data_IF_608412588092
#
_entry.id   IF_608412588092
#
_cell.length_a   1.000
_cell.length_b   1.000
_cell.length_c   1.000
_cell.angle_alpha   90.00
_cell.angle_beta   90.00
_cell.angle_gamma   90.00
#
_symmetry.space_group_name_H-M   'P 1'
#
loop_
_entity.id
_entity.type
_entity.pdbx_description
1 polymer ?
#
# COMPACT_ATOMS: atom_id res chain seq x y z
N UNK A 1 -3.78 -12.11 35.46
CA UNK A 1 -4.49 -11.30 35.04
C UNK A 1 -4.76 -9.94 36.11
N UNK A 2 -4.12 -9.14 35.62
CA UNK A 2 -4.52 -7.77 36.86
C UNK A 2 -5.83 -7.36 36.79
N UNK A 3 -6.72 -7.82 38.10
CA UNK A 3 -7.96 -7.26 38.10
C UNK A 3 -8.10 -5.58 37.99
N UNK A 4 -8.20 -5.44 36.71
CA UNK A 4 -8.16 -3.20 37.07
C UNK A 4 -9.63 -3.20 37.34
N UNK A 5 -9.02 -2.45 38.30
CA UNK A 5 -10.84 -1.82 39.25
C UNK A 5 -11.08 -0.08 38.43
N UNK A 6 -12.48 -0.32 38.64
CA UNK A 6 -13.36 0.80 38.12
C UNK A 6 -12.90 2.30 38.62
N UNK A 7 -12.16 2.17 39.77
CA UNK A 7 -11.34 3.67 40.30
C UNK A 7 -10.36 3.82 39.25
N UNK A 8 -9.78 3.03 38.66
CA UNK A 8 -8.27 3.10 37.81
C UNK A 8 -8.91 3.07 36.60
N UNK A 9 -9.89 2.32 36.08
CA UNK A 9 -10.21 2.75 34.40
C UNK A 9 -10.60 4.52 34.71
N UNK A 10 -11.49 4.76 35.54
CA UNK A 10 -11.98 6.26 36.01
C UNK A 10 -10.79 7.42 35.83
N UNK A 11 -10.12 7.09 36.67
CA UNK A 11 -8.53 7.77 36.66
C UNK A 11 -8.00 7.66 35.17
N UNK A 12 -7.99 7.04 34.75
CA UNK A 12 -7.04 7.00 33.67
C UNK A 12 -8.14 7.97 32.56
N UNK A 13 -9.56 7.91 32.20
CA UNK A 13 -10.25 8.28 31.41
C UNK A 13 -10.23 9.76 31.90
N UNK A 14 -10.31 9.86 33.20
CA UNK A 14 -10.51 11.49 33.51
C UNK A 14 -9.11 11.91 33.28
N UNK A 15 -7.82 11.32 33.32
CA UNK A 15 -6.43 11.81 32.58
C UNK A 15 -6.29 12.00 31.47
N UNK A 16 -7.19 10.77 30.71
CA UNK A 16 -6.90 11.37 29.28
C UNK A 16 -7.56 12.26 28.83
N UNK A 17 -8.77 12.70 29.47
CA UNK A 17 -9.81 13.87 28.79
C UNK A 17 -8.83 15.03 29.24
N UNK A 18 -8.26 15.46 30.54
CA UNK A 18 -7.75 16.48 30.74
C UNK A 18 -6.49 16.52 30.15
N UNK A 19 -5.91 15.55 29.55
CA UNK A 19 -4.72 15.76 29.12
C UNK A 19 -5.21 16.28 27.24
N UNK A 20 -6.16 15.47 26.56
CA UNK A 20 -7.35 16.39 25.86
C UNK A 20 -6.94 17.60 25.58
N UNK A 21 -7.66 18.10 26.74
CA UNK A 21 -7.90 19.41 26.78
C UNK A 21 -7.15 20.65 27.26
N UNK A 22 -5.97 20.08 27.68
CA UNK A 22 -4.62 20.91 27.45
C UNK A 22 -3.67 20.92 26.49
N UNK A 23 -3.78 20.15 26.02
CA UNK A 23 -3.03 19.61 24.44
C UNK A 23 -4.11 20.31 22.96
N UNK A 24 -5.43 20.49 23.15
CA UNK A 24 -6.10 21.38 22.43
C UNK A 24 -5.55 22.79 22.88
N UNK A 25 -6.04 22.86 24.29
CA UNK A 25 -6.41 24.45 24.44
C UNK A 25 -4.47 25.10 24.10
N UNK A 26 -3.48 24.52 24.13
CA UNK A 26 -2.04 24.90 23.88
C UNK A 26 -2.22 24.98 22.23
N UNK A 27 -2.89 24.31 21.76
CA UNK A 27 -2.77 24.25 20.03
C UNK A 27 -3.96 25.75 20.02
N UNK A 28 -4.68 26.21 20.70
CA UNK A 28 -5.93 26.76 20.08
C UNK A 28 -6.00 28.17 21.14
N UNK A 29 -4.31 28.46 21.45
CA UNK A 29 -3.86 29.43 22.36
C UNK A 29 -3.29 30.72 21.34
N UNK A 30 -2.97 29.75 19.74
CA UNK A 30 -1.89 30.14 18.68
C UNK A 30 -3.47 31.20 18.01
N UNK A 31 -4.66 30.92 18.08
CA UNK A 31 -5.50 31.53 17.43
C UNK A 31 -5.55 33.20 16.81
N UNK A 32 -5.45 33.65 18.22
CA UNK A 32 -5.58 35.05 18.00
C UNK A 32 -4.36 35.65 16.89
N UNK A 33 -3.18 34.76 17.25
CA UNK A 33 -2.10 35.18 16.36
C UNK A 33 -2.18 35.08 14.92
N UNK A 34 -2.73 34.24 14.48
CA UNK A 34 -3.17 33.39 13.55
C UNK A 34 -4.01 34.55 12.44
N UNK A 35 -5.10 34.75 13.30
CA UNK A 35 -5.98 35.59 12.43
C UNK A 35 -5.91 37.20 12.69
N UNK A 36 -4.50 37.49 12.80
CA UNK A 36 -4.31 39.01 12.28
C UNK A 36 -4.13 39.24 10.99
N UNK A 37 -4.41 40.18 10.70
CA UNK A 37 -4.35 40.85 9.61
C UNK A 37 -3.02 40.88 8.27
N UNK A 38 -1.86 41.02 9.35
CA UNK A 38 -0.29 40.33 8.64
C UNK A 38 -0.05 39.23 8.03
N UNK A 39 -0.99 38.35 8.62
CA UNK A 39 -0.81 36.76 8.25
C UNK A 39 -1.27 36.45 7.00
N UNK A 40 -0.51 35.84 5.78
CA UNK A 40 -1.18 34.80 4.80
C UNK A 40 -2.47 34.29 4.87
N UNK A 41 -3.21 33.97 3.89
CA UNK A 41 -4.34 33.83 4.22
C UNK A 41 -4.17 31.81 3.90
N UNK A 42 -3.49 31.67 3.19
CA UNK A 42 -2.97 30.30 3.67
C UNK A 42 -2.44 29.87 4.87
N UNK A 43 -2.14 30.60 5.51
CA UNK A 43 -1.58 29.76 6.73
C UNK A 43 -3.02 30.12 7.42
N UNK A 44 -3.95 30.84 8.00
CA UNK A 44 -5.00 31.17 8.14
C UNK A 44 -5.77 29.57 7.91
N UNK A 45 -6.03 29.51 6.32
CA UNK A 45 -6.55 28.45 5.74
C UNK A 45 -6.27 26.86 6.77
N UNK A 46 -4.78 27.08 6.72
CA UNK A 46 -4.25 25.83 7.05
C UNK A 46 -4.13 25.36 8.99
N UNK A 47 -4.37 26.29 9.18
CA UNK A 47 -4.91 26.63 10.82
C UNK A 47 -5.70 26.13 11.23
N UNK A 48 -6.67 26.56 10.58
CA UNK A 48 -8.65 25.80 10.42
C UNK A 48 -8.79 24.59 9.99
N UNK A 49 -7.68 24.08 9.14
CA UNK A 49 -7.75 23.09 8.50
C UNK A 49 -7.50 22.06 9.67
N UNK A 50 -6.46 22.20 9.96
CA UNK A 50 -5.87 21.82 11.21
C UNK A 50 -6.55 21.45 12.67
N UNK A 51 -6.91 22.33 12.95
CA UNK A 51 -7.88 22.56 14.16
C UNK A 51 -9.27 21.85 13.89
N UNK A 52 -9.69 22.04 12.83
CA UNK A 52 -10.89 20.79 12.39
C UNK A 52 -10.74 19.24 12.56
N UNK A 53 -9.53 19.25 11.82
CA UNK A 53 -9.07 17.63 11.85
C UNK A 53 -8.59 17.16 13.11
N UNK A 54 -8.46 17.96 14.13
CA UNK A 54 -7.89 17.99 15.39
C UNK A 54 -9.06 17.44 16.22
N UNK A 55 -10.23 18.38 16.03
CA UNK A 55 -11.41 18.41 16.66
C UNK A 55 -11.82 17.26 16.31
N UNK A 56 -11.79 16.55 14.99
CA UNK A 56 -12.77 15.20 14.53
C UNK A 56 -11.82 14.41 15.52
N UNK A 57 -10.35 13.82 15.07
CA UNK A 57 -9.68 12.50 15.69
C UNK A 57 -9.98 12.96 17.46
N UNK A 58 -10.20 13.88 17.98
CA UNK A 58 -10.88 14.07 19.51
C UNK A 58 -12.30 13.48 19.51
N UNK A 59 -13.65 13.57 18.86
CA UNK A 59 -14.36 13.09 18.66
C UNK A 59 -14.47 11.84 18.63
N UNK A 60 -13.87 11.52 17.43
CA UNK A 60 -13.51 9.76 17.38
C UNK A 60 -13.03 9.11 18.77
N UNK A 61 -12.34 9.37 19.39
CA UNK A 61 -11.41 8.93 20.34
C UNK A 61 -12.51 8.82 21.33
N UNK A 62 -12.96 10.08 21.68
CA UNK A 62 -14.13 10.07 22.88
C UNK A 62 -15.31 9.23 22.29
N UNK A 63 -15.84 9.57 21.57
CA UNK A 63 -17.04 8.32 21.10
C UNK A 63 -16.90 6.88 20.77
N UNK A 64 -15.43 6.85 20.82
CA UNK A 64 -15.18 5.17 20.92
C UNK A 64 -15.29 5.05 22.42
N UNK A 65 -14.24 5.24 23.16
CA UNK A 65 -14.11 5.71 24.77
C UNK A 65 -15.61 5.22 25.34
N UNK A 66 -16.83 6.05 24.58
CA UNK A 66 -18.00 6.44 25.31
C UNK A 66 -18.26 4.71 25.10
N UNK A 67 -18.35 4.31 23.86
CA UNK A 67 -18.42 2.87 23.14
C UNK A 67 -18.05 1.82 24.57
N UNK A 68 -16.96 1.76 24.65
CA UNK A 68 -16.15 0.38 24.80
C UNK A 68 -16.73 1.16 26.90
N UNK A 69 -17.15 2.47 27.49
CA UNK A 69 -18.04 1.98 28.64
C UNK A 69 -19.40 1.89 28.44
N UNK A 70 -19.82 2.16 27.19
CA UNK A 70 -21.80 1.81 27.19
C UNK A 70 -21.36 0.18 26.75
N UNK A 71 -20.64 -0.44 26.13
CA UNK A 71 -20.80 -1.63 26.31
C UNK A 71 -19.92 -2.75 27.38
N UNK A 72 -19.55 -2.03 28.54
CA UNK A 72 -19.34 -2.23 29.73
C UNK A 72 -20.13 -3.07 30.33
N UNK A 73 -20.17 -4.46 31.19
CA UNK A 73 -21.29 -4.99 32.05
C UNK A 73 -21.60 -4.40 33.78
N UNK A 74 -20.59 -3.19 33.56
CA UNK A 74 -20.45 -2.52 35.10
C UNK A 74 -20.87 -1.44 35.17
N UNK A 75 -22.61 -1.34 35.75
CA UNK A 75 -23.42 0.15 35.74
C UNK A 75 -22.89 0.84 36.16
N UNK A 76 -22.10 1.12 37.13
CA UNK A 76 -21.78 2.36 37.96
C UNK A 76 -20.26 2.89 36.70
N UNK A 77 -19.44 2.54 36.15
CA UNK A 77 -19.06 2.97 34.98
C UNK A 77 -19.39 3.73 34.21
N UNK A 78 -20.61 3.38 33.59
CA UNK A 78 -21.46 3.59 32.99
C UNK A 78 -22.37 5.68 33.51
N UNK A 79 -22.76 5.25 34.97
CA UNK A 79 -23.14 6.26 35.51
C UNK A 79 -22.23 6.99 35.69
N UNK A 80 -20.96 7.10 35.96
CA UNK A 80 -19.76 7.82 36.70
C UNK A 80 -19.16 8.71 35.02
N UNK A 81 -18.65 8.38 34.26
CA UNK A 81 -18.01 8.47 32.96
C UNK A 81 -18.79 8.89 31.66
N UNK A 82 -19.75 8.27 31.62
CA UNK A 82 -20.54 8.46 30.40
C UNK A 82 -20.95 10.03 30.96
N UNK A 83 -21.25 11.23 31.48
CA UNK A 83 -21.62 12.70 31.95
C UNK A 83 -20.39 13.11 31.36
N UNK A 84 -19.32 12.79 31.64
CA UNK A 84 -18.00 13.53 31.68
C UNK A 84 -17.51 13.29 30.19
N UNK A 85 -17.46 12.11 29.53
CA UNK A 85 -17.45 11.92 28.02
C UNK A 85 -18.22 12.58 27.20
N UNK A 86 -19.74 12.44 27.29
CA UNK A 86 -20.84 13.27 26.69
C UNK A 86 -20.50 15.03 26.78
N UNK A 87 -19.76 15.45 27.79
CA UNK A 87 -19.87 16.84 28.28
C UNK A 87 -18.48 17.40 26.95
N UNK A 88 -17.50 16.61 27.16
CA UNK A 88 -16.38 16.71 26.25
C UNK A 88 -17.18 16.55 24.78
N UNK A 89 -17.63 15.50 24.21
CA UNK A 89 -18.21 15.56 22.87
C UNK A 89 -18.57 16.81 22.18
N UNK A 90 -19.58 17.10 23.78
CA UNK A 90 -20.44 18.43 23.15
C UNK A 90 -20.06 19.73 23.09
N UNK A 91 -18.81 19.72 23.75
CA UNK A 91 -17.87 20.59 23.57
C UNK A 91 -17.23 20.91 22.51
N UNK A 92 -16.66 20.00 21.51
CA UNK A 92 -16.23 20.12 20.78
C UNK A 92 -17.25 19.94 19.53
N UNK A 93 -18.51 19.59 19.64
CA UNK A 93 -19.44 19.74 18.48
C UNK A 93 -19.88 21.00 18.52
N UNK A 94 -20.00 22.02 19.86
CA UNK A 94 -20.05 23.30 19.62
C UNK A 94 -19.36 24.13 19.30
N UNK A 95 -17.68 23.55 19.90
CA UNK A 95 -17.05 24.08 18.73
C UNK A 95 -16.78 24.40 17.80
N UNK A 96 -16.87 23.38 16.94
CA UNK A 96 -16.96 23.11 15.37
C UNK A 96 -18.17 23.95 14.75
N UNK A 97 -19.39 23.96 15.39
CA UNK A 97 -20.84 24.87 15.09
C UNK A 97 -20.23 26.44 14.81
N UNK A 98 -19.44 26.72 15.71
CA UNK A 98 -19.08 28.03 16.30
C UNK A 98 -18.07 27.95 15.25
N UNK A 99 -17.13 27.36 14.76
CA UNK A 99 -16.14 27.73 13.81
C UNK A 99 -16.90 27.75 12.41
N UNK A 100 -18.21 27.17 12.38
CA UNK A 100 -18.74 27.01 10.84
C UNK A 100 -17.97 25.75 10.24
N UNK A 101 -17.55 24.89 10.71
CA UNK A 101 -16.97 23.61 10.20
C UNK A 101 -17.72 22.86 9.63
N UNK A 102 -17.33 22.21 8.27
CA UNK A 102 -17.86 21.01 7.69
C UNK A 102 -18.29 19.82 8.11
N UNK A 103 -17.88 19.68 9.04
CA UNK A 103 -17.66 18.12 9.86
C UNK A 103 -18.73 18.19 10.79
N UNK A 104 -19.80 17.97 10.56
CA UNK A 104 -21.39 18.17 11.59
C UNK A 104 -22.17 16.18 10.92
N UNK A 105 -22.23 15.52 11.55
CA UNK A 105 -22.77 14.55 10.89
C UNK A 105 -24.31 15.20 11.30
N UNK A 106 -24.93 14.56 10.25
CA UNK A 106 -26.30 14.90 10.59
C UNK A 106 -26.84 13.33 10.48
N UNK A 107 -27.86 13.45 11.79
CA UNK A 107 -28.90 12.19 12.33
C UNK A 107 -29.78 11.96 11.36
N UNK A 108 -29.90 10.39 10.61
CA UNK A 108 -31.06 10.28 9.72
C UNK A 108 -32.01 10.26 10.46
N UNK A 109 -32.43 11.46 10.63
CA UNK A 109 -34.15 12.15 11.31
C UNK A 109 -35.08 10.89 11.36
N UNK A 110 -35.45 10.42 12.65
CA UNK A 110 -36.36 9.22 13.27
C UNK A 110 -37.71 9.57 12.22
N UNK A 111 -37.89 10.63 11.25
CA UNK A 111 -38.76 10.89 10.40
C UNK A 111 -39.05 10.14 9.08
N UNK A 112 -38.40 9.52 8.54
CA UNK A 112 -38.25 8.18 7.59
C UNK A 112 -39.21 6.78 7.81
N UNK A 113 -39.63 6.57 9.15
CA UNK A 113 -40.84 5.73 9.18
C UNK A 113 -41.80 6.08 8.86
N UNK A 114 -42.27 7.02 8.12
CA UNK A 114 -43.58 6.58 7.62
C UNK A 114 -43.54 6.85 6.04
N UNK A 115 -43.81 5.88 5.43
CA UNK A 115 -44.15 5.66 3.64
C UNK A 115 -42.77 5.21 3.20
N UNK A 116 -43.42 3.90 2.47
CA UNK A 116 -42.22 3.17 1.29
C UNK A 116 -43.19 3.33 0.18
N UNK A 117 -43.00 4.55 -0.17
CA UNK A 117 -42.85 5.25 -1.17
C UNK A 117 -41.42 4.78 -2.74
N UNK A 118 -41.74 4.10 -3.17
CA UNK A 118 -40.92 3.54 -4.12
C UNK A 118 -39.78 4.28 -4.90
N UNK A 119 -38.80 4.68 -4.17
CA UNK A 119 -37.70 5.24 -4.64
C UNK A 119 -37.03 4.43 -5.85
N UNK A 120 -36.85 5.73 -6.81
CA UNK A 120 -36.10 5.24 -8.25
C UNK A 120 -34.75 5.12 -7.87
N UNK A 121 -33.86 4.91 -8.85
CA UNK A 121 -32.47 4.27 -8.70
C UNK A 121 -31.60 5.84 -8.81
N UNK A 122 -32.29 7.07 -8.44
CA UNK A 122 -31.90 7.98 -8.57
C UNK A 122 -31.87 8.97 -7.32
N UNK A 123 -32.81 8.52 -6.26
CA UNK A 123 -33.16 9.41 -5.32
C UNK A 123 -32.48 9.52 -4.14
N UNK A 124 -31.13 9.93 -4.22
CA UNK A 124 -30.80 10.09 -2.82
C UNK A 124 -31.56 10.74 -1.87
N UNK A 125 -31.58 10.17 -0.55
CA UNK A 125 -31.77 11.06 0.91
C UNK A 125 -30.95 12.47 0.78
N UNK A 126 -31.48 13.52 1.04
CA UNK A 126 -30.38 14.72 1.94
C UNK A 126 -29.68 14.48 2.74
N UNK A 127 -29.86 13.40 3.62
CA UNK A 127 -29.35 13.24 5.22
C UNK A 127 -28.19 12.04 3.98
N UNK A 128 -28.14 11.07 2.85
CA UNK A 128 -27.16 10.15 2.47
C UNK A 128 -25.72 10.99 2.12
N UNK A 129 -26.70 12.12 1.62
CA UNK A 129 -25.59 13.34 0.44
C UNK A 129 -24.80 14.01 1.59
N UNK A 130 -25.42 14.22 2.25
CA UNK A 130 -25.05 15.21 3.27
C UNK A 130 -23.62 14.02 4.21
N UNK A 131 -24.59 12.84 4.92
CA UNK A 131 -23.18 11.98 5.29
C UNK A 131 -21.99 11.45 4.08
N UNK A 132 -22.06 11.10 2.95
CA UNK A 132 -21.21 11.29 2.18
C UNK A 132 -20.01 12.48 1.91
N UNK A 133 -20.78 13.24 1.84
CA UNK A 133 -19.94 14.78 1.97
C UNK A 133 -19.29 15.27 3.36
N UNK A 134 -19.91 14.56 4.45
CA UNK A 134 -18.89 14.34 5.32
C UNK A 134 -17.99 13.51 5.90
N UNK A 135 -18.15 12.12 4.98
CA UNK A 135 -17.17 11.20 4.74
C UNK A 135 -15.92 11.56 4.17
N UNK A 136 -16.05 12.08 2.94
CA UNK A 136 -15.43 12.67 2.02
C UNK A 136 -14.22 13.92 2.58
N UNK A 137 -14.97 14.60 3.45
CA UNK A 137 -14.36 15.74 3.54
C UNK A 137 -13.47 15.54 4.82
N UNK A 138 -13.43 14.47 5.87
CA UNK A 138 -12.88 14.26 6.96
C UNK A 138 -11.97 13.02 5.84
N UNK A 139 -12.17 12.22 5.23
CA UNK A 139 -10.94 11.78 4.55
C UNK A 139 -9.83 12.83 4.03
N UNK A 140 -10.12 13.61 2.88
CA UNK A 140 -9.40 15.31 2.47
C UNK A 140 -8.78 15.81 4.54
N UNK A 141 -9.27 16.15 5.48
CA UNK A 141 -8.76 16.28 6.49
C UNK A 141 -7.32 15.50 6.82
N UNK A 142 -7.68 14.14 7.40
CA UNK A 142 -6.83 13.15 6.93
C UNK A 142 -5.52 13.14 6.54
N UNK A 143 -6.07 13.18 4.79
CA UNK A 143 -5.31 13.21 3.79
C UNK A 143 -3.97 14.57 4.07
N UNK A 144 -4.90 15.63 4.35
CA UNK A 144 -4.46 17.17 4.26
C UNK A 144 -3.40 16.99 5.86
N UNK A 145 -3.41 16.92 7.15
CA UNK A 145 -2.86 16.43 8.35
C UNK A 145 -1.90 15.41 8.33
N UNK A 146 -1.59 14.58 7.67
CA UNK A 146 -1.21 13.06 7.61
C UNK A 146 -0.29 13.59 6.18
N UNK A 147 -0.04 14.08 5.52
CA UNK A 147 0.43 14.84 4.46
C UNK A 147 2.20 15.50 5.03
N UNK A 148 1.87 16.05 6.19
CA UNK A 148 3.20 16.49 6.65
C UNK A 148 4.76 15.77 6.91
N UNK A 149 3.52 14.13 7.17
CA UNK A 149 4.79 12.68 7.82
C UNK A 149 4.81 12.19 6.12
N UNK A 150 3.95 12.68 5.21
CA UNK A 150 4.84 11.56 3.82
C UNK A 150 5.99 12.09 3.14
N UNK A 151 6.58 11.45 2.97
CA UNK A 151 7.92 11.63 1.93
C UNK A 151 7.73 11.57 0.32
N UNK A 152 7.91 12.81 -0.05
CA UNK A 152 7.46 12.62 -1.70
C UNK A 152 8.18 11.52 -2.46
N UNK A 153 7.77 10.48 -3.14
CA UNK A 153 8.65 9.26 -3.22
C UNK A 153 7.88 9.52 -4.78
N UNK A 154 9.47 9.67 -6.04
CA UNK A 154 8.74 9.79 -7.37
C UNK A 154 9.75 8.08 -7.97
N UNK A 155 8.66 7.14 -8.64
CA UNK A 155 9.38 6.46 -9.34
C UNK A 155 9.99 6.30 -10.58
N UNK A 156 10.50 6.52 -10.75
CA UNK A 156 11.49 6.46 -11.89
C UNK A 156 12.43 4.78 -12.42
N UNK A 157 11.77 4.55 -13.73
CA UNK A 157 12.21 3.49 -14.43
C UNK A 157 13.77 3.05 -14.76
N UNK A 158 14.98 1.97 -14.02
CA UNK A 158 15.67 2.11 -13.84
C UNK A 158 16.42 1.13 -14.93
N UNK A 159 17.76 2.16 -16.07
CA UNK A 159 18.04 1.35 -16.61
C UNK A 159 17.79 1.81 -18.70
N UNK A 160 17.28 2.65 -18.64
CA UNK A 160 16.15 3.54 -20.18
C UNK A 160 17.29 3.72 -20.78
N UNK A 161 18.40 4.22 -20.22
CA UNK A 161 19.70 4.83 -20.88
C UNK A 161 20.71 4.20 -21.28
N UNK A 162 20.83 2.60 -20.67
CA UNK A 162 21.72 1.73 -21.03
C UNK A 162 20.79 0.72 -21.45
N UNK A 163 19.69 0.60 -22.18
CA UNK A 163 18.91 0.13 -22.41
C UNK A 163 18.40 0.51 -24.27
N UNK A 164 18.50 1.68 -24.46
CA UNK A 164 18.88 2.42 -25.66
C UNK A 164 20.25 2.30 -26.01
N UNK A 165 21.33 2.00 -25.89
CA UNK A 165 22.65 2.47 -25.74
C UNK A 165 22.72 0.98 -26.36
N UNK A 166 22.37 -0.17 -25.79
CA UNK A 166 22.57 -1.79 -26.15
C UNK A 166 22.14 -1.64 -27.89
N UNK A 167 20.61 -1.24 -27.23
CA UNK A 167 19.54 -1.72 -28.85
C UNK A 167 20.38 -0.94 -29.84
N UNK A 168 20.89 0.48 -29.56
CA UNK A 168 21.67 1.16 -30.75
C UNK A 168 23.41 0.22 -31.19
N UNK A 169 23.88 -0.57 -30.27
CA UNK A 169 25.17 -1.06 -30.74
C UNK A 169 24.75 -2.48 -31.33
N UNK A 170 23.39 -3.17 -30.88
CA UNK A 170 22.75 -4.14 -31.29
C UNK A 170 22.17 -4.02 -33.01
N UNK A 171 22.02 -2.34 -33.13
CA UNK A 171 21.24 -1.92 -34.50
C UNK A 171 22.90 -2.06 -35.35
N UNK A 172 23.54 -0.88 -34.77
CA UNK A 172 24.88 -1.01 -35.72
C UNK A 172 25.83 -2.06 -36.31
N UNK A 173 25.57 -3.45 -35.23
CA UNK A 173 26.11 -4.78 -35.52
C UNK A 173 25.84 -5.23 -36.73
N UNK A 174 23.96 -5.04 -36.85
CA UNK A 174 23.39 -5.82 -37.89
C UNK A 174 23.43 -4.81 -39.16
N UNK A 175 23.63 -3.55 -38.81
CA UNK A 175 24.10 -2.63 -40.02
C UNK A 175 25.35 -3.21 -40.63
N UNK A 176 26.55 -3.30 -39.94
CA UNK A 176 27.53 -3.93 -40.36
C UNK A 176 27.70 -4.92 -41.19
N UNK A 177 26.75 -6.05 -40.74
CA UNK A 177 26.85 -7.14 -41.07
C UNK A 177 25.82 -7.34 -42.29
N UNK A 178 25.07 -6.58 -42.64
CA UNK A 178 23.89 -6.59 -43.88
C UNK A 178 24.70 -5.91 -45.08
N UNK A 179 25.56 -4.45 -44.65
CA UNK A 179 26.23 -4.15 -45.33
C UNK A 179 27.87 -5.14 -46.01
N UNK A 180 28.19 -5.93 -45.39
CA UNK A 180 29.31 -6.49 -45.82
C UNK A 180 28.51 -8.00 -46.37
N UNK A 181 27.51 -8.58 -46.29
CA UNK A 181 26.73 -9.14 -46.95
C UNK A 181 26.42 -8.93 -48.12
N UNK A 182 25.77 -7.62 -48.37
CA UNK A 182 25.93 -7.07 -49.64
C UNK A 182 26.55 -6.84 -50.48
N UNK A 183 28.19 -6.10 -50.00
CA UNK A 183 29.36 -5.75 -51.05
C UNK A 183 29.94 -7.59 -51.37
N UNK A 184 29.82 -8.48 -50.59
CA UNK A 184 29.68 -9.81 -50.89
C UNK A 184 29.00 -10.29 -52.02
N UNK A 185 27.61 -10.21 -52.02
CA UNK A 185 26.76 -10.58 -52.50
C UNK A 185 27.03 -9.77 -54.26
N UNK A 186 27.19 -8.58 -54.29
CA UNK A 186 27.71 -7.41 -55.27
C UNK A 186 28.82 -8.30 -55.98
N UNK A 187 29.74 -8.28 -55.30
CA UNK A 187 30.99 -9.03 -56.01
C UNK A 187 31.48 -10.10 -56.18
N UNK A 188 30.21 -11.30 -55.61
CA UNK A 188 30.09 -12.74 -56.50
C UNK A 188 29.46 -12.72 -57.69
N UNK A 189 28.30 -12.05 -57.18
CA UNK A 189 26.64 -12.33 -58.33
C UNK A 189 26.99 -10.91 -59.18
N UNK A 190 27.70 -9.95 -59.50
CA UNK A 190 28.02 -8.74 -60.05
C UNK A 190 26.70 -7.76 -59.87
N UNK A 191 26.34 -6.87 -60.77
CA UNK A 191 25.14 -6.10 -60.57
C UNK A 191 23.63 -6.71 -61.42
N UNK A 192 22.84 -5.85 -60.68
CA UNK A 192 21.52 -6.27 -60.92
C UNK A 192 21.31 -7.98 -61.71
N UNK A 193 21.65 -8.94 -61.30
CA UNK A 193 21.28 -10.23 -61.12
C UNK A 193 20.15 -10.72 -59.92
N UNK A 194 19.07 -11.15 -60.43
CA UNK A 194 18.18 -11.98 -59.38
C UNK A 194 18.67 -12.69 -58.65
N UNK A 195 19.65 -13.77 -58.72
CA UNK A 195 20.37 -13.72 -57.48
C UNK A 195 21.19 -12.85 -56.25
N UNK A 196 21.63 -11.73 -56.32
CA UNK A 196 21.49 -10.42 -56.17
C UNK A 196 20.68 -10.42 -55.18
N UNK A 197 19.50 -9.72 -55.74
CA UNK A 197 18.09 -9.29 -55.48
C UNK A 197 17.78 -10.18 -54.40
N UNK A 198 17.98 -11.34 -54.64
CA UNK A 198 17.50 -12.70 -53.44
C UNK A 198 18.32 -12.70 -52.32
N UNK A 199 19.68 -12.91 -52.01
CA UNK A 199 20.64 -12.10 -51.84
C UNK A 199 20.84 -11.29 -50.57
N UNK A 200 20.48 -9.59 -50.96
CA UNK A 200 20.01 -8.73 -50.22
C UNK A 200 18.46 -8.79 -49.14
N UNK A 201 17.31 -9.58 -50.24
CA UNK A 201 16.40 -9.41 -49.21
C UNK A 201 16.44 -10.29 -47.89
N UNK A 202 17.28 -11.90 -48.18
CA UNK A 202 17.61 -12.61 -47.09
C UNK A 202 18.51 -12.42 -46.45
N UNK A 203 19.86 -11.15 -46.79
CA UNK A 203 20.59 -10.53 -45.97
C UNK A 203 19.86 -9.38 -45.39
N UNK A 204 18.84 -8.57 -45.55
CA UNK A 204 18.11 -7.54 -44.71
C UNK A 204 17.17 -8.33 -43.89
N UNK A 205 16.38 -9.84 -44.62
CA UNK A 205 15.80 -10.69 -42.91
C UNK A 205 16.56 -10.96 -41.82
N UNK A 206 18.00 -11.45 -41.90
CA UNK A 206 19.26 -11.34 -41.20
C UNK A 206 19.60 -10.56 -40.30
N UNK A 207 19.73 -9.38 -41.00
CA UNK A 207 19.98 -8.06 -39.84
C UNK A 207 18.70 -7.93 -39.05
N UNK A 208 17.26 -8.20 -39.95
CA UNK A 208 16.33 -7.72 -38.63
C UNK A 208 16.25 -8.74 -37.50
N UNK A 209 16.35 -10.00 -38.11
CA UNK A 209 16.53 -11.09 -36.64
C UNK A 209 18.03 -10.94 -35.98
N UNK A 210 18.92 -10.99 -36.24
CA UNK A 210 20.47 -10.60 -35.28
C UNK A 210 19.76 -9.14 -34.27
N UNK A 211 18.96 -7.81 -35.06
CA UNK A 211 18.55 -6.72 -33.93
C UNK A 211 17.62 -7.23 -33.02
N UNK A 212 16.74 -8.18 -33.52
CA UNK A 212 15.97 -8.82 -32.36
C UNK A 212 16.18 -9.46 -31.31
N UNK A 213 17.33 -10.00 -32.00
CA UNK A 213 17.91 -10.92 -31.07
C UNK A 213 18.53 -10.59 -30.36
N UNK A 214 19.51 -9.72 -30.36
CA UNK A 214 20.68 -8.64 -29.34
C UNK A 214 19.30 -7.77 -28.85
N UNK A 215 18.68 -7.18 -29.10
CA UNK A 215 17.56 -6.60 -28.55
C UNK A 215 16.97 -7.48 -27.00
N UNK A 216 16.03 -8.67 -27.44
CA UNK A 216 16.23 -9.31 -26.78
C UNK A 216 16.99 -10.06 -25.34
N UNK A 217 18.26 -10.58 -26.02
CA UNK A 217 19.48 -10.47 -24.80
C UNK A 217 19.63 -9.28 -24.07
N UNK A 218 19.53 -8.15 -24.83
CA UNK A 218 19.49 -6.93 -23.89
C UNK A 218 19.07 -6.71 -22.71
N UNK A 219 17.72 -6.97 -23.13
CA UNK A 219 16.45 -6.78 -22.10
C UNK A 219 16.84 -7.70 -20.87
N UNK A 220 17.03 -9.08 -21.75
CA UNK A 220 16.88 -10.24 -20.47
C UNK A 220 18.39 -10.31 -19.39
N UNK A 221 19.50 -9.55 -20.82
CA UNK A 221 20.55 -9.27 -19.21
C UNK A 221 20.37 -7.85 -18.51
N UNK A 222 19.66 -6.82 -19.00
CA UNK A 222 19.17 -5.89 -18.44
C UNK A 222 18.48 -5.99 -17.24
N UNK A 223 17.55 -7.00 -17.43
CA UNK A 223 16.64 -7.29 -16.21
C UNK A 223 17.30 -8.04 -15.13
N UNK A 224 18.69 -9.02 -15.33
CA UNK A 224 19.05 -9.91 -14.36
C UNK A 224 19.68 -9.02 -13.34
N UNK A 225 20.41 -7.59 -14.03
CA UNK A 225 21.41 -6.42 -13.51
C UNK A 225 21.03 -5.29 -12.42
N UNK A 226 19.41 -4.92 -12.93
CA UNK A 226 19.07 -3.36 -12.89
C UNK A 226 17.77 -4.64 -12.05
N UNK A 227 17.15 -2.75 -11.34
CA UNK A 227 15.88 -3.40 -10.76
C UNK A 227 14.80 -2.70 -11.42
N UNK A 228 13.81 -3.16 -11.06
CA UNK A 228 13.00 -2.59 -11.76
C UNK A 228 12.29 -1.16 -11.85
N UNK A 229 12.36 -0.64 -10.54
CA UNK A 229 12.17 0.66 -10.05
C UNK A 229 13.07 1.21 -9.03
N UNK A 230 13.24 2.32 -9.50
CA UNK A 230 14.17 3.11 -8.34
C UNK A 230 13.04 4.29 -7.96
N UNK A 231 12.91 4.69 -6.83
CA UNK A 231 12.25 5.49 -6.14
C UNK A 231 12.99 6.49 -5.40
N UNK A 232 13.34 7.65 -5.45
CA UNK A 232 14.12 8.46 -4.29
C UNK A 232 12.71 9.02 -3.70
N UNK A 233 13.38 9.08 -2.08
CA UNK A 233 13.02 9.40 -1.22
C UNK A 233 13.55 11.18 -0.97
N UNK A 234 12.60 12.13 -1.20
CA UNK A 234 12.46 13.57 -0.70
C UNK A 234 11.76 13.99 0.23
N UNK A 235 11.87 14.91 0.99
CA UNK A 235 11.32 15.99 1.21
C UNK A 235 10.04 16.55 0.65
N UNK A 236 9.19 16.57 1.30
CA UNK A 236 7.30 17.21 0.33
C UNK A 236 8.03 18.41 -0.36
N UNK A 237 8.93 19.28 0.01
CA UNK A 237 9.58 20.63 -1.21
C UNK A 237 10.14 20.11 -2.14
N UNK A 238 10.75 18.87 -2.09
CA UNK A 238 12.23 18.38 -3.11
C UNK A 238 13.19 18.70 -2.89
N UNK A 239 13.35 19.46 -1.35
CA UNK A 239 14.46 20.54 -1.72
C UNK A 239 15.81 19.47 -0.78
N UNK A 240 15.25 18.35 -0.08
CA UNK A 240 16.56 17.37 0.49
C UNK A 240 15.99 16.01 0.08
N UNK A 241 17.26 15.54 -0.73
CA UNK A 241 16.90 13.89 -0.88
C UNK A 241 17.43 13.17 0.08
N UNK A 242 16.44 12.54 1.23
CA UNK A 242 17.04 11.53 2.08
C UNK A 242 17.29 10.11 1.84
N UNK A 243 17.07 9.66 0.34
CA UNK A 243 17.14 8.66 0.23
C UNK A 243 17.13 7.78 -1.46
N UNK A 244 17.16 6.68 -1.41
CA UNK A 244 16.83 5.78 -2.71
C UNK A 244 16.70 4.70 -1.99
N UNK A 245 15.42 3.67 -2.97
CA UNK A 245 14.80 2.84 -2.66
C UNK A 245 15.27 2.11 -4.31
N UNK A 246 15.41 0.57 -4.41
CA UNK A 246 15.58 -0.20 -5.28
C UNK A 246 14.38 -0.66 -5.31
N UNK A 247 13.79 -1.26 -6.48
CA UNK A 247 12.69 -2.74 -5.95
C UNK A 247 12.78 -3.63 -6.96
N UNK A 248 12.84 -4.77 -7.10
CA UNK A 248 12.97 -5.85 -7.85
C UNK A 248 11.89 -7.09 -7.60
N UNK A 249 11.33 -7.11 -8.65
CA UNK A 249 10.22 -8.60 -8.96
C UNK A 249 10.80 -9.67 -9.66
N UNK A 250 11.44 -10.86 -9.03
CA UNK A 250 11.78 -11.85 -9.52
C UNK A 250 10.98 -13.27 -10.04
N UNK A 251 11.09 -14.07 -10.43
CA UNK A 251 10.47 -15.83 -9.81
C UNK A 251 12.01 -16.26 -10.11
N UNK A 252 11.99 -17.35 -8.69
CA UNK A 252 12.82 -17.65 -8.11
C UNK A 252 12.58 -19.47 -8.34
N UNK A 253 13.73 -20.31 -8.53
CA UNK A 253 13.05 -21.58 -8.65
C UNK A 253 13.47 -22.19 -7.17
N UNK A 254 12.80 -23.47 -6.83
CA UNK A 254 13.89 -23.75 -5.32
C UNK A 254 15.12 -23.94 -4.70
N UNK A 255 15.65 -24.36 -5.79
CA UNK A 255 17.07 -24.16 -6.00
C UNK A 255 18.21 -22.95 -5.62
N UNK A 256 17.22 -21.81 -5.97
CA UNK A 256 17.89 -20.66 -5.89
C UNK A 256 17.51 -20.11 -4.38
N UNK A 257 16.50 -20.25 -3.72
CA UNK A 257 16.27 -20.29 -2.40
C UNK A 257 17.68 -20.10 -1.66
N UNK A 258 17.72 -18.80 -0.54
CA UNK A 258 18.67 -18.99 0.30
C UNK A 258 18.37 -20.12 1.79
N UNK A 259 19.54 -20.35 1.75
CA UNK A 259 19.60 -21.41 3.37
C UNK A 259 18.61 -21.32 4.47
N UNK A 260 18.62 -20.11 4.92
CA UNK A 260 17.83 -19.38 6.04
C UNK A 260 16.45 -19.97 5.35
N UNK A 261 16.33 -18.85 4.32
CA UNK A 261 14.78 -19.54 3.73
C UNK A 261 13.90 -20.35 3.36
N UNK A 262 14.81 -21.35 3.09
CA UNK A 262 14.63 -22.64 2.79
C UNK A 262 13.76 -23.71 3.86
N UNK A 263 14.22 -23.66 5.12
CA UNK A 263 13.31 -23.82 6.52
C UNK A 263 11.61 -23.71 6.45
N UNK A 264 11.90 -22.37 6.29
CA UNK A 264 10.68 -22.16 6.54
C UNK A 264 9.39 -21.91 5.22
N UNK A 265 10.31 -22.34 4.23
CA UNK A 265 9.12 -22.72 2.76
C UNK A 265 8.75 -23.87 3.09
N UNK A 266 9.78 -25.17 3.60
CA UNK A 266 9.17 -26.75 3.68
C UNK A 266 8.41 -26.48 4.81
N UNK A 267 8.27 -25.70 6.07
CA UNK A 267 7.28 -25.82 7.01
C UNK A 267 6.56 -25.18 6.31
N UNK A 268 5.88 -24.46 5.19
CA UNK A 268 4.97 -24.14 4.76
C UNK A 268 3.88 -24.88 3.86
N UNK A 269 4.43 -26.18 3.14
CA UNK A 269 4.10 -27.54 2.31
C UNK A 269 3.06 -28.06 3.52
N UNK A 270 2.08 -27.87 2.76
CA UNK A 270 0.64 -28.30 3.42
C UNK A 270 0.16 -30.23 3.46
N UNK A 271 1.13 -30.82 2.23
CA UNK A 271 0.33 -31.52 1.39
C UNK A 271 1.77 -33.12 0.92
N UNK A 272 1.88 -34.06 1.46
CA UNK A 272 2.55 -34.81 0.41
C UNK A 272 2.84 -34.59 -0.92
N UNK A 273 1.44 -34.40 -1.76
CA UNK A 273 1.36 -33.77 -2.73
C UNK A 273 2.09 -32.72 -3.66
N UNK A 274 2.15 -31.63 -2.67
CA UNK A 274 3.11 -30.41 -2.89
C UNK A 274 4.69 -30.80 -3.27
N UNK A 275 5.01 -31.45 -2.37
CA UNK A 275 6.06 -32.07 -1.89
C UNK A 275 6.86 -32.79 -3.27
N UNK A 276 5.38 -33.89 -3.84
CA UNK A 276 6.14 -34.79 -4.57
C UNK A 276 6.17 -34.13 -6.33
N UNK A 277 6.33 -32.84 -6.42
CA UNK A 277 6.80 -31.95 -7.65
C UNK A 277 5.72 -31.49 -8.41
N UNK A 278 4.54 -30.30 -7.82
CA UNK A 278 3.69 -29.76 -8.08
C UNK A 278 4.54 -28.36 -7.99
N UNK A 279 5.28 -28.05 -8.97
CA UNK A 279 6.16 -27.07 -8.95
C UNK A 279 5.43 -25.58 -8.64
N UNK A 280 5.20 -25.55 -7.05
CA UNK A 280 4.92 -24.12 -7.04
C UNK A 280 5.80 -22.77 -7.32
N UNK A 281 5.42 -21.67 -7.92
CA UNK A 281 5.80 -20.67 -8.30
C UNK A 281 6.40 -19.42 -7.13
N UNK A 282 7.70 -19.69 -7.31
CA UNK A 282 7.84 -18.47 -5.86
C UNK A 282 8.31 -17.31 -6.35
N UNK A 283 7.68 -16.49 -6.13
CA UNK A 283 7.92 -14.64 -6.35
C UNK A 283 8.55 -14.07 -5.23
N UNK A 284 9.89 -13.51 -5.57
CA UNK A 284 10.94 -12.48 -5.06
C UNK A 284 10.66 -11.85 -5.00
N UNK A 285 9.76 -10.68 -4.31
CA UNK A 285 10.01 -9.48 -3.82
C UNK A 285 11.31 -8.70 -3.46
N UNK A 286 12.08 -8.36 -3.91
CA UNK A 286 13.47 -7.25 -2.95
C UNK A 286 13.49 -6.03 -3.02
N UNK A 287 14.13 -5.33 -2.06
CA UNK A 287 13.58 -4.39 -2.09
C UNK A 287 15.43 -3.53 -1.25
N UNK A 288 16.24 -2.89 -1.73
CA UNK A 288 16.98 -1.89 -1.68
C UNK A 288 17.17 -0.92 -1.19
N UNK A 289 16.91 -0.63 0.32
CA UNK A 289 16.72 0.95 0.84
C UNK A 289 18.09 1.31 0.95
N UNK A 290 18.47 2.42 0.56
CA UNK A 290 19.57 3.31 1.25
C UNK A 290 19.27 4.58 1.26
N UNK A 291 19.21 4.90 3.11
CA UNK A 291 18.83 6.68 3.70
C UNK A 291 20.33 7.02 3.72
N UNK A 292 20.55 8.94 3.51
CA UNK A 292 21.42 9.39 3.85
C UNK A 292 21.49 10.11 5.19
N UNK A 293 22.32 9.56 6.16
CA UNK A 293 21.83 10.08 7.36
C UNK A 293 22.66 12.00 7.14
N UNK A 294 23.10 12.41 6.77
CA UNK A 294 23.53 13.97 6.60
C UNK A 294 21.97 14.61 6.25
N UNK A 295 21.09 13.73 5.32
CA UNK A 295 20.44 14.64 4.72
C UNK A 295 19.18 14.74 5.85
N UNK A 296 18.98 13.74 6.48
CA UNK A 296 17.82 13.63 7.71
C UNK A 296 18.36 14.43 9.21
N UNK A 297 19.79 14.84 9.53
CA UNK A 297 20.21 15.78 10.29
C UNK A 297 20.12 16.96 9.87
N UNK A 298 20.24 17.64 8.62
CA UNK A 298 19.37 18.65 7.92
C UNK A 298 18.17 19.08 8.16
N UNK A 299 17.03 17.84 8.09
CA UNK A 299 15.53 18.33 8.37
C UNK A 299 15.42 18.31 9.56
N UNK A 300 16.28 17.74 10.53
CA UNK A 300 15.60 17.49 12.15
C UNK A 300 16.06 18.77 12.73
N UNK A 301 17.22 19.68 11.96
CA UNK A 301 16.99 20.97 12.42
C UNK A 301 16.28 22.11 11.90
N UNK A 302 15.38 21.92 11.14
CA UNK A 302 14.57 22.56 10.42
C UNK A 302 13.02 22.31 11.19
N UNK A 303 12.74 21.23 11.99
CA UNK A 303 11.83 20.86 12.00
C UNK A 303 11.41 19.68 12.96
N UNK A 304 10.38 18.97 12.82
CA UNK A 304 10.26 17.72 13.85
C UNK A 304 11.25 16.68 14.16
N UNK A 305 11.30 15.91 15.01
CA UNK A 305 12.65 15.25 15.12
C UNK A 305 11.67 13.71 14.73
N UNK A 306 12.63 13.03 13.51
CA UNK A 306 12.51 11.96 12.70
C UNK A 306 13.51 10.70 13.23
N UNK A 307 12.25 10.01 14.29
CA UNK A 307 12.69 8.78 14.97
C UNK A 307 12.73 7.70 14.24
N UNK A 308 12.04 7.49 13.23
CA UNK A 308 12.49 6.15 12.49
C UNK A 308 11.56 6.05 11.22
N UNK A 309 11.58 5.82 9.94
CA UNK A 309 11.32 5.28 8.55
C UNK A 309 10.19 4.11 8.52
N UNK A 310 8.87 4.44 8.23
CA UNK A 310 7.79 3.73 8.28
C UNK A 310 7.39 3.27 6.76
N UNK A 311 8.06 1.84 6.29
CA UNK A 311 7.36 1.67 5.31
C UNK A 311 6.13 0.47 5.12
N UNK A 312 5.57 0.67 4.37
CA UNK A 312 4.04 0.61 4.01
C UNK A 312 4.15 -0.17 2.61
N UNK A 313 4.55 -1.56 2.74
CA UNK A 313 4.21 -2.56 1.56
C UNK A 313 2.85 -2.90 1.26
N UNK A 314 2.17 -2.70 0.14
CA UNK A 314 0.91 -3.02 -0.54
C UNK A 314 1.36 -3.92 -1.44
N UNK A 315 0.18 -4.66 -1.60
CA UNK A 315 0.39 -5.57 -2.40
C UNK A 315 -1.12 -5.73 -2.92
N UNK A 316 -1.36 -5.57 -4.22
CA UNK A 316 -2.57 -6.13 -4.58
C UNK A 316 -2.82 -7.42 -5.53
N UNK A 317 -3.78 -8.37 -4.28
CA UNK A 317 -3.41 -9.57 -5.12
C UNK A 317 -5.03 -10.03 -6.15
N UNK A 318 -5.90 -8.77 -6.33
CA UNK A 318 -6.89 -8.73 -6.90
C UNK A 318 -7.06 -9.77 -8.37
N UNK A 319 -5.87 -8.61 -8.88
CA UNK A 319 -5.62 -9.64 -9.98
C UNK A 319 -4.96 -11.30 -10.42
N UNK A 320 -4.98 -11.73 -9.19
CA UNK A 320 -4.66 -13.15 -9.33
C UNK A 320 -6.31 -13.86 -8.70
N UNK A 321 -6.67 -13.26 -8.15
CA UNK A 321 -8.72 -13.98 -7.47
C UNK A 321 -9.25 -13.79 -8.49
N UNK A 322 -9.23 -13.25 -10.08
CA UNK A 322 -9.75 -13.58 -10.68
C UNK A 322 -9.96 -14.54 -11.62
N UNK A 323 -8.86 -15.40 -11.65
CA UNK A 323 -8.17 -17.01 -12.19
C UNK A 323 -8.56 -17.88 -11.11
N UNK A 324 -9.70 -17.69 -10.20
CA UNK A 324 -9.43 -18.63 -9.58
C UNK A 324 -10.83 -19.24 -9.63
N UNK A 325 -10.90 -20.86 -9.31
CA UNK A 325 -12.35 -21.30 -9.63
C UNK A 325 -13.66 -20.93 -8.28
N UNK A 326 -14.34 -21.54 -8.69
CA UNK A 326 -15.42 -20.96 -8.40
C UNK A 326 -15.36 -21.22 -6.30
N UNK A 327 -15.63 -20.41 -5.85
CA UNK A 327 -15.21 -20.72 -4.00
C UNK A 327 -15.84 -21.20 -3.56
N UNK A 328 -17.44 -21.99 -3.78
CA UNK A 328 -17.96 -22.53 -3.30
C UNK A 328 -18.31 -24.12 -4.32
N UNK A 329 -18.02 -25.20 -3.66
CA UNK A 329 -18.55 -26.48 -3.99
C UNK A 329 -19.28 -27.29 -3.33
N UNK A 330 -20.40 -27.96 -3.92
CA UNK A 330 -21.23 -29.38 -3.12
C UNK A 330 -20.87 -30.41 -3.38
N UNK A 331 -20.37 -31.23 -1.91
CA UNK A 331 -20.29 -32.56 -2.21
C UNK A 331 -21.00 -33.35 -1.30
N UNK A 332 -21.39 -34.48 -2.05
CA UNK A 332 -21.86 -35.57 -1.18
C UNK A 332 -21.08 -36.30 -0.30
N UNK A 333 -21.56 -36.84 0.81
CA UNK A 333 -21.16 -37.78 1.66
C UNK A 333 -22.11 -38.50 2.28
N UNK A 334 -21.90 -39.36 2.94
CA UNK A 334 -22.99 -40.54 3.84
C UNK A 334 -22.82 -40.22 4.70
N UNK A 335 -23.92 -40.24 5.11
CA UNK A 335 -23.81 -40.37 6.93
C UNK A 335 -24.65 -41.56 7.34
N UNK A 336 -24.25 -42.11 8.46
CA UNK A 336 -24.79 -43.60 8.19
C UNK A 336 -25.26 -44.45 7.12
N UNK A 337 -26.39 -44.16 6.96
CA UNK A 337 -27.37 -44.90 5.46
C UNK A 337 -27.51 -43.85 4.41
N UNK A 338 -27.56 -42.62 5.02
CA UNK A 338 -28.23 -41.41 4.50
C UNK A 338 -27.01 -40.55 3.62
N UNK A 339 -27.70 -40.49 2.65
CA UNK A 339 -26.75 -39.27 1.29
C UNK A 339 -27.27 -38.21 1.72
N UNK A 340 -26.20 -37.45 2.12
CA UNK A 340 -25.86 -35.56 2.90
C UNK A 340 -25.27 -34.73 1.75
N UNK A 341 -25.51 -33.96 1.83
CA UNK A 341 -24.42 -32.45 0.97
C UNK A 341 -24.19 -31.79 1.92
N UNK A 342 -22.93 -31.69 1.55
CA UNK A 342 -22.04 -30.33 2.68
C UNK A 342 -21.07 -29.42 1.73
N UNK A 343 -21.77 -28.00 2.24
CA UNK A 343 -21.08 -26.44 1.22
C UNK A 343 -19.59 -26.95 1.67
N UNK A 344 -18.97 -27.23 0.83
CA UNK A 344 -17.75 -26.86 1.09
C UNK A 344 -17.07 -25.68 0.48
N UNK A 345 -15.79 -24.77 0.74
CA UNK A 345 -15.23 -23.79 0.10
C UNK A 345 -14.09 -24.05 0.09
N UNK A 346 -13.70 -24.18 -1.80
CA UNK A 346 -12.58 -23.56 -2.32
C UNK A 346 -11.64 -22.62 -1.75
N UNK A 347 -10.54 -22.93 -1.56
CA UNK A 347 -9.24 -22.33 -0.89
C UNK A 347 -7.90 -22.33 -1.69
N UNK A 348 -6.96 -21.56 -1.42
CA UNK A 348 -5.53 -21.41 -2.17
C UNK A 348 -4.85 -20.79 -1.54
N UNK A 349 -3.48 -21.38 -1.10
CA UNK A 349 -3.11 -21.04 0.10
C UNK A 349 -1.66 -20.44 -0.60
N UNK A 350 -1.17 -19.38 0.20
CA UNK A 350 0.32 -18.49 -0.46
C UNK A 350 0.88 -18.24 0.90
N UNK A 351 2.02 -19.09 0.88
CA UNK A 351 2.81 -18.55 2.09
C UNK A 351 4.04 -17.61 1.77
N UNK A 352 3.91 -16.43 2.90
CA UNK A 352 4.53 -15.29 2.69
C UNK A 352 5.90 -15.33 3.50
N UNK A 353 7.01 -15.32 2.79
CA UNK A 353 8.45 -15.13 4.09
C UNK A 353 8.76 -13.80 3.52
N UNK A 354 8.63 -13.10 4.86
CA UNK A 354 9.55 -11.75 4.83
C UNK A 354 11.02 -11.52 5.53
N UNK A 355 12.01 -11.41 4.80
CA UNK A 355 13.17 -11.42 5.80
C UNK A 355 13.64 -9.87 5.00
N UNK A 356 14.59 -9.75 6.26
CA UNK A 356 15.96 -8.50 6.11
C UNK A 356 17.14 -9.08 6.41
N UNK A 357 17.75 -8.31 5.88
CA UNK A 357 19.29 -7.92 6.12
C UNK A 357 19.83 -6.09 5.89
N UNK A 358 20.38 -6.21 6.74
CA UNK A 358 21.30 -5.24 7.09
C UNK A 358 23.10 -4.81 5.86
N UNK A 359 22.51 -3.65 5.72
CA UNK A 359 23.76 -3.36 4.34
C UNK A 359 25.31 -4.10 5.21
N UNK A 360 26.08 -4.61 4.93
CA UNK A 360 27.10 -5.33 5.40
C UNK A 360 27.09 -6.39 6.49
N UNK A 361 26.10 -6.83 6.54
CA UNK A 361 25.83 -8.38 7.37
C UNK A 361 25.79 -9.36 6.34
N UNK A 362 25.73 -10.52 6.04
CA UNK A 362 25.41 -11.58 5.59
C UNK A 362 24.38 -12.02 5.97
N UNK A 363 24.08 -12.61 7.00
CA UNK A 363 23.24 -13.19 8.01
C UNK A 363 21.57 -12.08 7.17
N UNK A 364 20.52 -13.15 6.89
CA UNK A 364 19.48 -12.79 6.63
C UNK A 364 18.20 -12.92 7.90
N UNK A 365 17.72 -12.23 8.32
CA UNK A 365 16.54 -12.30 9.11
C UNK A 365 15.57 -12.58 9.00
N UNK A 366 14.91 -13.97 9.29
CA UNK A 366 13.49 -13.98 8.45
C UNK A 366 12.35 -12.99 10.42
N UNK A 367 11.71 -11.94 9.31
CA UNK A 367 10.83 -11.31 9.97
C UNK A 367 9.39 -11.52 10.81
N UNK A 368 8.98 -12.62 9.41
CA UNK A 368 7.78 -13.23 9.35
C UNK A 368 7.37 -14.21 8.25
N UNK A 369 6.93 -15.15 8.89
CA UNK A 369 6.45 -16.67 7.79
C UNK A 369 4.89 -16.83 8.37
N UNK A 370 4.41 -16.17 7.30
CA UNK A 370 2.34 -16.47 7.27
C UNK A 370 2.18 -16.89 6.11
N UNK A 371 0.99 -18.12 6.30
CA UNK A 371 0.31 -18.26 5.52
C UNK A 371 -0.66 -17.89 5.43
N UNK A 372 -1.09 -17.45 4.02
CA UNK A 372 -2.59 -16.34 3.48
C UNK A 372 -3.64 -16.96 2.71
N UNK A 373 -4.66 -17.47 3.36
CA UNK A 373 -5.51 -18.21 2.54
C UNK A 373 -6.38 -17.50 1.96
N UNK A 374 -6.62 -17.65 0.61
CA UNK A 374 -7.73 -16.54 -0.33
C UNK A 374 -8.35 -18.04 -0.93
N UNK A 375 -9.46 -16.77 -1.61
CA UNK A 375 -10.58 -17.66 -2.46
C UNK A 375 -10.81 -16.61 -3.65
N UNK A 376 -11.39 -17.02 -4.64
CA UNK A 376 -11.88 -15.97 -5.51
C UNK A 376 -12.71 -14.62 -4.99
N UNK A 377 -13.26 -14.52 -3.56
CA UNK A 377 -13.66 -13.47 -3.20
C UNK A 377 -12.85 -12.30 -2.57
N UNK A 378 -11.87 -12.79 -1.93
CA UNK A 378 -10.27 -12.18 -1.09
C UNK A 378 -9.55 -13.06 -0.39
N UNK A 379 -9.60 -12.42 0.60
CA UNK A 379 -8.69 -13.11 1.85
C UNK A 379 -9.45 -13.88 2.71
N UNK A 380 -9.50 -15.00 3.22
CA UNK A 380 -10.17 -15.39 4.08
C UNK A 380 -9.90 -15.62 5.39
N UNK A 381 -7.89 -15.95 5.61
CA UNK A 381 -7.49 -16.09 6.81
C UNK A 381 -5.92 -15.49 6.61
N UNK A 382 -5.59 -15.02 7.55
CA UNK A 382 -3.85 -15.28 7.88
C UNK A 382 -3.66 -16.17 9.26
N UNK A 383 -2.50 -16.77 8.99
CA UNK A 383 -1.91 -17.59 9.35
C UNK A 383 -0.30 -17.54 9.96
N UNK A 384 0.04 -17.74 11.53
CA UNK A 384 1.39 -17.35 11.58
C UNK A 384 2.05 -19.29 11.22
N UNK A 385 2.93 -18.96 10.72
CA UNK A 385 4.16 -20.10 10.89
C UNK A 385 4.93 -20.70 12.04
#
# INVERSE_FOLDING_TARGET
RATVTVDHLESMLTEHVAVIEEIVARFRRHQPKVEGESIPERLQRSYRLTDEAISVVIEGNLLHAMRLVAESTVPELNERLAPLLATAIQNELAHRQQQGYRSLLLQRDKEKKASPAIKGPWQQSAADEANERYLYHLSLLKKYTSSVLYLSSLPQAEGETVEHLLFALAAGISMIFATLLAFYAQSVYGNFTASLFIALVVGYMFKDRIKEIGRSRSKSLLRRYFYDRRVYISTLDRQQRLGRVREKMTFLREQELPTQVKAAYTMGQISPIEIDGYSEHIIRYSRNVRLIADAFRKVRHEGVPLTGLSDILRLDIRPFLHKMDNPSERRYYLDGDTLRTVKLNRVYYINVISTYQKAGQEELFISQNVRVTLNRKGLVRVEKL
#
